data_IF_658628473475
#
_entry.id   IF_658628473475
#
_cell.length_a   1.000
_cell.length_b   1.000
_cell.length_c   1.000
_cell.angle_alpha   90.00
_cell.angle_beta   90.00
_cell.angle_gamma   90.00
#
_symmetry.space_group_name_H-M   'P 1'
#
loop_
_entity.id
_entity.type
_entity.pdbx_description
1 polymer ?
#
# COMPACT_ATOMS: atom_id res chain seq x y z
N UNK A 1 20.01 -3.41 -0.25
CA UNK A 1 21.54 -2.40 -1.06
C UNK A 1 20.29 -1.33 -1.47
N UNK A 2 20.38 0.04 -0.88
CA UNK A 2 19.74 1.21 -1.45
C UNK A 2 20.49 2.46 -1.50
N UNK A 3 19.69 3.13 -2.76
CA UNK A 3 20.50 4.25 -3.65
C UNK A 3 20.01 5.79 -3.14
N UNK A 4 21.33 6.11 -2.31
CA UNK A 4 20.56 7.19 -1.90
C UNK A 4 19.96 8.47 -3.01
N UNK A 5 20.49 8.68 -3.72
CA UNK A 5 20.23 9.16 -4.68
C UNK A 5 18.68 9.06 -5.35
N UNK A 6 18.52 8.05 -5.86
CA UNK A 6 17.32 7.55 -5.70
C UNK A 6 15.99 7.89 -4.95
N UNK A 7 16.43 7.88 -3.49
CA UNK A 7 16.05 7.86 -2.35
C UNK A 7 15.14 9.21 -2.70
N UNK A 8 15.97 10.20 -2.61
CA UNK A 8 15.90 11.77 -2.44
C UNK A 8 15.13 12.31 -3.34
N UNK A 9 15.62 12.10 -4.91
CA UNK A 9 14.89 12.25 -5.62
C UNK A 9 13.99 11.99 -6.17
N UNK A 10 13.04 11.63 -5.94
CA UNK A 10 11.96 10.54 -5.79
C UNK A 10 10.93 11.12 -4.25
N UNK A 11 11.49 11.18 -3.65
CA UNK A 11 10.44 11.40 -1.85
C UNK A 11 9.73 12.35 -2.28
N UNK A 12 8.70 12.18 -2.01
CA UNK A 12 7.37 13.65 -1.69
C UNK A 12 7.90 14.31 -0.30
N UNK A 13 8.72 13.78 -0.10
CA UNK A 13 9.18 14.57 1.29
C UNK A 13 10.81 15.21 1.11
N UNK A 14 11.08 15.23 -0.03
CA UNK A 14 12.56 15.69 -0.56
C UNK A 14 12.72 17.32 0.18
N UNK A 15 11.09 18.15 0.46
CA UNK A 15 11.45 19.59 1.12
C UNK A 15 11.64 20.00 2.47
N UNK A 16 11.64 18.10 3.10
CA UNK A 16 11.78 18.35 4.51
C UNK A 16 13.73 18.65 4.79
N UNK A 17 14.57 17.98 3.65
CA UNK A 17 15.82 17.62 4.53
C UNK A 17 15.90 16.50 3.31
N UNK A 18 17.91 16.19 3.26
CA UNK A 18 18.24 15.07 2.96
C UNK A 18 17.83 13.42 3.55
N UNK A 19 17.09 12.91 2.96
CA UNK A 19 16.86 11.46 3.54
C UNK A 19 18.35 10.51 4.56
N UNK A 20 18.70 10.18 4.44
CA UNK A 20 19.65 9.64 5.53
C UNK A 20 20.13 7.72 5.85
N UNK A 21 18.42 7.40 5.62
CA UNK A 21 19.07 5.94 5.73
C UNK A 21 17.13 5.22 5.31
N UNK A 22 17.41 4.05 5.61
CA UNK A 22 15.70 3.50 5.64
C UNK A 22 15.31 2.71 7.15
N UNK A 23 14.43 1.84 6.79
CA UNK A 23 14.54 0.92 8.12
C UNK A 23 15.11 -0.09 8.03
N UNK A 24 14.42 -0.98 9.11
CA UNK A 24 15.26 -2.58 8.80
C UNK A 24 15.17 -3.22 7.59
N UNK A 25 13.94 -3.44 7.23
CA UNK A 25 13.29 -4.08 5.83
C UNK A 25 13.55 -3.34 4.48
N UNK A 26 14.08 -2.41 4.36
CA UNK A 26 14.76 -1.67 3.28
C UNK A 26 13.50 -0.89 2.44
N UNK A 27 12.12 -1.04 3.21
CA UNK A 27 10.77 -0.48 2.19
C UNK A 27 10.28 1.16 2.52
N UNK A 28 10.84 1.89 3.57
CA UNK A 28 10.52 2.86 3.65
C UNK A 28 11.96 4.09 3.89
N UNK A 29 11.04 5.06 3.32
CA UNK A 29 12.31 6.12 2.69
C UNK A 29 11.59 7.95 3.62
N UNK A 30 11.89 7.66 4.68
CA UNK A 30 11.49 8.88 5.72
C UNK A 30 12.70 9.60 5.88
N UNK A 31 12.17 11.16 6.29
CA UNK A 31 12.71 11.59 6.75
C UNK A 31 13.27 12.11 8.25
N UNK A 32 14.70 11.92 8.46
CA UNK A 32 14.89 12.22 10.41
C UNK A 32 16.06 12.86 10.41
N UNK A 33 15.66 13.30 11.95
CA UNK A 33 16.15 14.44 12.18
C UNK A 33 16.56 14.41 13.66
N UNK A 34 17.66 14.99 14.38
CA UNK A 34 17.98 15.04 15.33
C UNK A 34 16.64 15.46 16.55
N UNK A 35 15.69 15.79 15.98
CA UNK A 35 14.20 16.21 16.49
C UNK A 35 13.17 15.29 16.18
N UNK A 36 13.40 14.36 15.31
CA UNK A 36 12.26 13.87 14.23
C UNK A 36 12.77 12.15 14.05
N UNK A 37 12.21 11.41 14.48
CA UNK A 37 12.11 10.29 14.57
C UNK A 37 11.22 9.23 13.58
N UNK A 38 11.33 8.94 12.09
CA UNK A 38 10.72 8.98 11.57
C UNK A 38 9.91 7.64 11.97
N UNK A 39 8.27 7.11 11.77
CA UNK A 39 7.48 5.99 12.19
C UNK A 39 6.50 5.62 10.76
N UNK A 40 6.65 5.09 10.37
CA UNK A 40 5.31 4.68 9.43
C UNK A 40 4.32 3.33 9.50
N UNK A 41 3.21 3.62 9.51
CA UNK A 41 2.41 2.63 10.33
C UNK A 41 2.04 1.70 8.67
N UNK A 42 1.99 0.49 8.99
CA UNK A 42 2.09 -0.22 7.75
C UNK A 42 0.58 -1.59 7.72
N UNK A 43 0.25 -1.41 6.79
CA UNK A 43 -0.81 -2.74 6.57
C UNK A 43 -0.55 -3.27 4.94
N UNK A 44 -0.81 -4.55 4.69
CA UNK A 44 -1.14 -5.43 3.65
C UNK A 44 -2.03 -6.15 2.88
N UNK A 45 -2.21 -5.29 1.56
CA UNK A 45 -3.45 -6.29 1.44
C UNK A 45 -3.64 -7.62 0.31
N UNK A 46 -4.60 -8.65 0.74
CA UNK A 46 -4.03 -10.10 0.26
C UNK A 46 -4.84 -9.98 -0.88
N UNK A 47 -3.76 -10.08 -2.20
CA UNK A 47 -4.05 -10.11 -3.44
C UNK A 47 -5.32 -11.40 -3.81
N UNK A 48 -4.94 -12.34 -3.45
CA UNK A 48 -5.74 -13.77 -3.55
C UNK A 48 -7.21 -13.27 -3.69
N UNK A 49 -7.70 -12.34 -2.98
CA UNK A 49 -8.79 -12.34 -2.37
C UNK A 49 -9.87 -11.59 -3.44
N UNK A 50 -9.16 -10.87 -4.57
CA UNK A 50 -9.48 -9.91 -5.54
C UNK A 50 -9.20 -10.67 -6.86
N UNK A 51 -8.98 -12.24 -6.96
CA UNK A 51 -9.15 -13.24 -7.86
C UNK A 51 -11.13 -13.61 -7.50
N UNK A 52 -11.82 -13.25 -8.86
CA UNK A 52 -13.19 -13.85 -9.37
C UNK A 52 -12.92 -14.76 -10.18
N UNK A 53 -14.11 -15.78 -10.20
CA UNK A 53 -14.77 -16.31 -11.24
C UNK A 53 -16.01 -16.11 -11.87
N UNK A 54 -16.16 -16.00 -13.01
CA UNK A 54 -16.98 -14.89 -14.14
C UNK A 54 -17.99 -16.72 -13.73
N UNK A 55 -19.56 -15.27 -13.48
CA UNK A 55 -20.75 -16.36 -13.34
C UNK A 55 -21.00 -16.88 -12.32
N UNK A 56 -20.00 -16.55 -11.11
CA UNK A 56 -20.61 -17.10 -10.13
C UNK A 56 -20.83 -15.22 -8.61
N UNK A 57 -21.94 -15.37 -8.28
CA UNK A 57 -22.14 -13.90 -7.64
C UNK A 57 -21.33 -13.55 -6.18
N UNK A 58 -21.04 -12.36 -6.11
CA UNK A 58 -20.41 -11.48 -5.34
C UNK A 58 -19.97 -12.76 -3.88
N UNK A 59 -21.51 -12.88 -3.72
CA UNK A 59 -21.31 -13.01 -1.82
C UNK A 59 -20.97 -14.72 -1.75
N UNK A 60 -21.07 -15.37 -2.73
CA UNK A 60 -20.92 -16.80 -3.20
C UNK A 60 -19.34 -17.16 -3.70
N UNK A 61 -18.50 -16.60 -3.94
CA UNK A 61 -17.00 -16.33 -4.03
C UNK A 61 -16.55 -18.16 -3.47
N UNK A 62 -15.90 -18.80 -3.79
CA UNK A 62 -15.64 -20.22 -3.70
C UNK A 62 -14.09 -19.72 -2.31
N UNK A 63 -14.74 -19.92 -1.33
CA UNK A 63 -13.56 -20.43 -0.44
C UNK A 63 -12.19 -21.59 -0.80
N UNK A 64 -12.42 -22.10 -1.71
CA UNK A 64 -11.34 -23.15 -2.45
C UNK A 64 -10.82 -23.26 -3.79
N UNK A 65 -10.64 -21.37 -4.27
CA UNK A 65 -9.92 -21.21 -5.40
C UNK A 65 -8.73 -21.72 -5.22
N UNK A 66 -7.84 -23.00 -5.97
CA UNK A 66 -6.92 -23.58 -5.63
C UNK A 66 -5.96 -23.65 -6.94
N UNK A 67 -4.65 -23.73 -6.99
CA UNK A 67 -4.25 -23.88 -8.16
C UNK A 67 -4.70 -22.98 -9.59
N UNK A 68 -3.77 -23.36 -10.75
CA UNK A 68 -4.72 -22.70 -11.74
C UNK A 68 -5.08 -23.25 -12.88
N UNK A 69 -5.69 -24.54 -12.22
CA UNK A 69 -6.96 -25.12 -12.84
C UNK A 69 -8.01 -24.00 -13.71
N UNK A 70 -8.50 -24.04 -14.38
CA UNK A 70 -10.13 -23.30 -14.41
C UNK A 70 -9.34 -21.77 -14.17
N UNK A 71 -8.26 -21.32 -14.25
CA UNK A 71 -7.71 -20.09 -14.58
C UNK A 71 -8.50 -18.56 -15.93
N UNK A 72 -9.07 -19.58 -16.73
CA UNK A 72 -9.27 -19.05 -17.76
C UNK A 72 -11.06 -18.43 -17.76
N UNK A 73 -11.45 -18.78 -16.73
CA UNK A 73 -12.50 -18.76 -16.18
C UNK A 73 -12.53 -17.37 -15.08
N UNK A 74 -11.43 -17.01 -14.87
CA UNK A 74 -10.79 -16.37 -13.63
C UNK A 74 -10.82 -14.70 -14.41
N UNK A 75 -10.89 -13.74 -13.48
CA UNK A 75 -10.13 -12.24 -13.39
C UNK A 75 -10.01 -11.79 -12.11
N UNK A 76 -8.86 -10.24 -12.14
CA UNK A 76 -8.73 -9.99 -10.93
C UNK A 76 -9.69 -8.76 -10.98
N UNK A 77 -10.05 -8.19 -9.52
CA UNK A 77 -11.43 -7.10 -9.62
C UNK A 77 -10.61 -6.46 -8.39
N UNK A 78 -10.44 -5.32 -9.63
CA UNK A 78 -9.10 -3.92 -9.67
C UNK A 78 -10.36 -2.72 -8.68
N UNK A 79 -11.54 -3.03 -9.12
CA UNK A 79 -12.99 -1.85 -8.07
C UNK A 79 -12.93 -2.60 -6.72
N UNK A 80 -12.97 -3.74 -6.53
CA UNK A 80 -12.74 -4.23 -5.15
C UNK A 80 -11.46 -3.82 -4.76
N UNK A 81 -10.22 -3.96 -5.18
CA UNK A 81 -9.08 -3.65 -4.63
C UNK A 81 -9.00 -2.08 -4.39
N UNK A 82 -9.66 -1.12 -5.17
CA UNK A 82 -9.76 0.17 -4.99
C UNK A 82 -10.82 0.66 -3.42
N UNK A 83 -11.48 0.30 -3.61
CA UNK A 83 -12.78 -0.19 -2.30
C UNK A 83 -11.68 0.11 -1.11
N UNK A 84 -11.10 -1.23 -1.24
CA UNK A 84 -10.52 -1.99 0.21
C UNK A 84 -9.19 -1.13 0.61
N UNK A 85 -8.53 -0.54 -0.45
CA UNK A 85 -7.00 0.38 -0.30
C UNK A 85 -7.46 1.31 0.19
N UNK A 86 -9.02 2.01 -0.15
CA UNK A 86 -9.45 3.03 0.44
C UNK A 86 -9.82 2.79 1.90
N UNK A 87 -10.68 1.90 2.59
CA UNK A 87 -10.51 1.83 3.75
C UNK A 87 -9.06 1.54 4.56
N UNK A 88 -8.15 0.87 3.97
CA UNK A 88 -7.13 0.43 4.30
C UNK A 88 -6.31 1.63 4.82
N UNK A 89 -6.16 2.89 3.93
CA UNK A 89 -5.65 4.45 3.88
C UNK A 89 -6.68 5.12 4.88
N UNK A 90 -7.72 5.36 5.23
CA UNK A 90 -8.14 6.04 6.30
C UNK A 90 -7.68 4.87 7.94
N UNK A 91 -7.87 3.68 7.86
CA UNK A 91 -7.52 3.31 8.75
C UNK A 91 -6.00 3.35 9.48
N UNK A 92 -5.09 3.42 8.25
CA UNK A 92 -3.85 4.19 8.83
C UNK A 92 -3.58 5.30 9.13
N UNK A 93 -4.18 5.82 8.39
CA UNK A 93 -4.35 7.33 9.06
C UNK A 93 -4.79 7.85 10.48
N UNK A 94 -6.16 6.67 10.61
CA UNK A 94 -6.51 6.78 12.34
C UNK A 94 -5.57 6.17 13.36
N UNK A 95 -5.07 5.40 12.64
CA UNK A 95 -3.85 4.40 13.26
C UNK A 95 -2.72 5.96 14.11
N UNK A 96 -2.33 6.50 13.18
CA UNK A 96 -1.23 7.84 13.84
C UNK A 96 -1.82 8.65 14.95
N UNK A 97 -3.11 9.00 14.66
CA UNK A 97 -3.71 9.69 15.84
C UNK A 97 -3.74 8.97 17.20
N UNK A 98 -4.27 7.85 16.85
CA UNK A 98 -4.78 6.68 18.42
C UNK A 98 -3.37 6.03 18.72
N UNK A 99 -2.25 5.96 18.15
CA UNK A 99 -1.07 5.24 18.24
C UNK A 99 -0.09 5.91 19.54
N UNK A 100 0.56 4.76 20.50
CA UNK A 100 1.62 4.73 21.46
C UNK A 100 2.44 5.30 21.01
N UNK A 101 3.34 6.32 21.15
CA UNK A 101 4.29 6.88 20.86
C UNK A 101 5.45 6.70 22.37
N UNK A 102 6.39 5.72 21.65
CA UNK A 102 7.72 5.71 23.17
C UNK A 102 8.18 7.03 23.35
N UNK A 103 8.59 7.84 22.29
CA UNK A 103 9.54 8.82 22.74
C UNK A 103 8.85 10.08 21.56
N UNK A 104 9.03 11.20 22.78
CA UNK A 104 8.31 12.46 21.54
C UNK A 104 8.80 13.15 20.13
N UNK A 105 9.89 12.68 20.24
CA UNK A 105 10.53 12.51 18.53
C UNK A 105 9.62 11.82 17.55
N UNK A 106 9.28 11.21 18.01
CA UNK A 106 8.49 10.02 16.91
C UNK A 106 7.21 10.61 16.75
N UNK A 107 6.33 10.85 17.89
CA UNK A 107 5.46 11.84 18.24
C UNK A 107 5.38 12.77 16.65
N UNK A 108 5.99 13.75 17.20
CA UNK A 108 6.10 15.03 16.64
C UNK A 108 5.87 14.81 15.10
N UNK A 109 7.18 14.01 14.80
CA UNK A 109 7.50 13.08 13.08
C UNK A 109 5.94 12.69 12.70
N UNK A 110 5.50 12.00 13.49
CA UNK A 110 4.13 11.27 12.55
C UNK A 110 3.12 12.36 12.43
N UNK A 111 3.20 12.64 13.60
CA UNK A 111 1.89 13.95 13.29
C UNK A 111 1.87 15.15 12.63
N UNK A 112 3.20 15.41 12.13
CA UNK A 112 3.55 16.66 11.23
C UNK A 112 3.57 15.51 9.97
N UNK A 113 4.39 14.79 9.25
CA UNK A 113 4.41 14.47 7.99
C UNK A 113 3.34 13.42 7.82
N UNK A 114 2.83 12.63 8.40
CA UNK A 114 1.64 11.82 8.70
C UNK A 114 1.92 10.44 7.25
N UNK A 115 3.29 9.75 7.51
CA UNK A 115 3.41 9.02 6.43
C UNK A 115 2.55 7.79 6.96
N UNK A 116 2.24 7.00 5.29
CA UNK A 116 1.38 5.71 5.82
C UNK A 116 2.34 4.76 4.32
N UNK A 117 2.20 3.39 5.18
CA UNK A 117 2.44 2.14 4.12
C UNK A 117 1.93 1.22 3.60
N UNK A 118 1.32 1.12 2.56
CA UNK A 118 0.10 0.02 1.84
C UNK A 118 0.89 -0.70 1.18
N UNK A 119 1.72 -1.86 1.47
CA UNK A 119 2.22 -2.87 0.82
C UNK A 119 1.00 -4.18 0.53
N UNK A 120 1.12 -5.34 -0.53
CA UNK A 120 0.56 -6.16 -0.51
C UNK A 120 0.99 -7.72 -0.06
N UNK A 121 0.33 -8.79 -0.45
CA UNK A 121 0.63 -10.16 0.02
C UNK A 121 -0.19 -11.28 -0.94
N UNK A 122 0.42 -12.07 -1.40
CA UNK A 122 0.16 -13.40 -1.91
C UNK A 122 0.55 -13.35 -3.79
N UNK A 123 1.42 -12.16 -3.88
CA UNK A 123 1.47 -12.07 -5.24
C UNK A 123 1.59 -13.53 -6.33
N UNK A 124 2.07 -14.18 -5.67
CA UNK A 124 2.73 -15.51 -6.37
C UNK A 124 1.24 -16.79 -6.32
N UNK A 125 0.35 -16.16 -5.65
CA UNK A 125 -0.90 -17.14 -5.30
C UNK A 125 -2.08 -16.58 -6.28
N UNK A 126 -1.92 -15.40 -6.25
CA UNK A 126 -2.86 -14.44 -7.23
C UNK A 126 -2.50 -15.14 -8.76
N UNK A 127 -1.01 -15.34 -8.63
CA UNK A 127 -0.40 -15.50 -10.12
C UNK A 127 -0.79 -16.93 -10.58
N UNK A 128 -0.54 -17.79 -9.62
CA UNK A 128 -0.92 -19.26 -9.88
C UNK A 128 -2.57 -19.27 -10.39
N UNK A 129 -3.72 -18.55 -9.07
CA UNK A 129 -4.70 -18.38 -9.74
C UNK A 129 -5.80 -18.10 -10.97
N UNK A 130 -4.84 -17.19 -11.40
CA UNK A 130 -4.71 -17.00 -12.89
C UNK A 130 -4.18 -17.33 -13.88
N UNK A 131 -3.40 -18.63 -13.74
CA UNK A 131 -2.24 -19.76 -14.70
C UNK A 131 -1.68 -18.46 -15.29
N UNK A 132 -0.86 -17.33 -14.37
CA UNK A 132 -0.03 -16.35 -15.22
C UNK A 132 1.37 -17.11 -14.52
N UNK A 133 2.62 -17.13 -15.64
CA UNK A 133 3.84 -17.51 -14.72
C UNK A 133 4.35 -16.00 -14.36
N UNK A 134 5.31 -16.07 -13.45
CA UNK A 134 6.31 -15.24 -12.82
C UNK A 134 6.89 -14.41 -13.30
N UNK A 135 7.51 -14.99 -14.74
CA UNK A 135 8.17 -14.45 -15.46
C UNK A 135 8.05 -14.03 -16.93
N UNK A 136 6.72 -13.74 -17.38
CA UNK A 136 5.69 -13.36 -18.24
C UNK A 136 5.92 -12.32 -18.33
N UNK A 137 5.39 -11.75 -19.59
CA UNK A 137 5.53 -9.92 -19.79
C UNK A 137 4.69 -9.07 -19.49
N UNK A 138 3.81 -10.16 -18.62
CA UNK A 138 2.25 -9.47 -18.27
C UNK A 138 2.53 -8.28 -17.11
N UNK A 139 3.67 -7.36 -17.59
CA UNK A 139 3.72 -5.76 -16.64
C UNK A 139 3.08 -5.43 -16.56
N UNK A 140 1.59 -5.35 -17.42
CA UNK A 140 0.66 -4.35 -17.23
C UNK A 140 -0.02 -4.78 -16.09
N UNK A 141 -0.19 -6.00 -15.27
CA UNK A 141 -0.51 -6.57 -13.90
C UNK A 141 -0.36 -5.83 -13.02
N UNK A 142 1.36 -6.10 -12.70
CA UNK A 142 2.10 -5.38 -11.76
C UNK A 142 1.86 -3.73 -11.96
N UNK A 143 2.09 -3.34 -12.94
CA UNK A 143 1.83 -1.79 -12.99
C UNK A 143 0.61 -1.10 -12.88
N UNK A 144 -0.40 -2.24 -13.16
CA UNK A 144 -2.08 -1.56 -12.77
C UNK A 144 -2.22 -1.53 -11.37
N UNK A 145 -1.76 -2.87 -10.36
CA UNK A 145 -1.80 -2.92 -9.38
C UNK A 145 -1.15 -1.79 -8.72
N UNK A 146 0.03 -1.51 -8.97
CA UNK A 146 0.70 0.06 -8.18
C UNK A 146 0.53 1.43 -8.50
N UNK A 147 -0.41 1.13 -9.24
CA UNK A 147 -1.33 2.38 -10.04
C UNK A 147 -2.68 2.56 -9.24
N UNK A 148 -2.93 1.42 -9.09
CA UNK A 148 -4.41 1.52 -8.23
C UNK A 148 -4.40 1.71 -7.25
N UNK A 149 -3.18 1.33 -6.40
CA UNK A 149 -2.86 1.13 -4.79
C UNK A 149 -2.66 2.65 -4.56
N UNK A 150 -1.56 3.29 -5.90
CA UNK A 150 -1.12 4.61 -5.09
C UNK A 150 -2.40 5.82 -5.46
N UNK A 151 -3.13 5.53 -6.77
CA UNK A 151 -4.17 6.46 -7.34
C UNK A 151 -5.03 6.72 -5.90
N UNK A 152 -5.79 5.07 -5.73
CA UNK A 152 -6.49 5.19 -4.32
C UNK A 152 -5.83 6.16 -3.12
N UNK A 153 -4.83 6.02 -2.45
CA UNK A 153 -4.52 6.11 -1.51
C UNK A 153 -4.34 7.63 -1.69
N UNK A 154 -3.49 8.01 -2.66
CA UNK A 154 -3.35 9.64 -3.38
C UNK A 154 -4.40 10.55 -2.95
N UNK A 155 -5.47 10.05 -3.42
CA UNK A 155 -7.01 10.63 -3.78
C UNK A 155 -7.47 10.71 -2.18
N UNK A 156 -7.32 9.84 -1.01
CA UNK A 156 -7.75 10.10 -0.28
C UNK A 156 -7.30 10.94 0.54
N UNK A 157 -6.07 10.94 0.93
CA UNK A 157 -5.28 11.55 1.55
C UNK A 157 -5.36 13.18 1.11
N UNK A 158 -5.46 13.92 -0.45
CA UNK A 158 -5.89 14.72 -0.84
C UNK A 158 -7.25 15.12 -0.10
N UNK A 159 -8.29 14.38 -0.40
CA UNK A 159 -9.68 14.29 0.29
C UNK A 159 -9.83 15.05 1.51
N UNK A 160 -9.10 13.78 2.68
CA UNK A 160 -8.89 14.00 3.86
C UNK A 160 -7.96 15.22 4.33
N UNK A 161 -7.81 15.55 3.73
CA UNK A 161 -6.57 16.96 3.71
C UNK A 161 -7.75 18.57 3.93
N UNK A 162 -8.67 18.36 2.46
CA UNK A 162 -8.86 19.05 1.95
C UNK A 162 -10.99 19.17 3.06
N UNK A 163 -11.21 18.20 3.07
CA UNK A 163 -12.52 17.74 3.92
C UNK A 163 -12.35 18.07 5.38
N UNK A 164 -11.08 18.12 6.28
CA UNK A 164 -10.92 17.84 7.83
C UNK A 164 -11.23 19.50 8.32
N UNK A 165 -12.57 19.63 9.03
CA UNK A 165 -12.99 21.06 9.16
C UNK A 165 -11.68 21.18 10.32
N UNK A 166 -11.33 22.45 9.77
CA UNK A 166 -10.50 23.55 10.74
C UNK A 166 -11.12 23.31 12.17
N UNK A 167 -10.75 22.70 12.50
CA UNK A 167 -10.59 22.50 14.63
C UNK A 167 -9.57 23.46 14.81
#
# INVERSE_FOLDING_TARGET
>A
MLYKDSCNRKSNQQNLGTIKSSNLCTEIVEFTSPDETAVCNLASIALPRFVREKGVPLESHPAKLVGSIGSKNRYFDFDKLAEITSIVTWNLNKIIDINYYPIETARRSNMRHRPIGIGVQGLADTFILLGMPFDSPEVHFQANLIIVISLCTLLILILELFLRPSS
#
